data_IF_474096121244
#
_entry.id   IF_474096121244
#
_cell.length_a   1.000
_cell.length_b   1.000
_cell.length_c   1.000
_cell.angle_alpha   90.00
_cell.angle_beta   90.00
_cell.angle_gamma   90.00
#
_symmetry.space_group_name_H-M   'P 1'
#
loop_
_entity.id
_entity.type
_entity.pdbx_description
1 polymer ?
#
# COMPACT_ATOMS: atom_id res chain seq x y z
N UNK A 1 20.18 10.90 7.54
CA UNK A 1 19.95 9.45 6.91
C UNK A 1 21.91 8.97 6.92
N UNK A 2 22.28 8.16 7.42
CA UNK A 2 23.58 7.92 6.99
C UNK A 2 23.66 6.65 5.80
N UNK A 3 24.46 7.39 4.36
CA UNK A 3 24.08 6.60 3.46
C UNK A 3 25.39 5.59 3.49
N UNK A 4 26.12 5.13 4.74
CA UNK A 4 26.95 4.38 5.01
C UNK A 4 26.33 2.80 5.00
N UNK A 5 25.43 3.21 5.39
CA UNK A 5 24.08 1.94 6.22
C UNK A 5 24.25 1.15 4.37
N UNK A 6 23.88 1.59 3.80
CA UNK A 6 23.14 1.21 2.33
C UNK A 6 24.62 0.29 1.57
N UNK A 7 23.92 -0.35 0.93
CA UNK A 7 25.21 -0.68 -0.63
C UNK A 7 24.92 -0.06 -1.71
N UNK A 8 25.86 0.70 -1.84
CA UNK A 8 25.88 1.84 -2.71
C UNK A 8 27.14 1.87 -4.07
N UNK A 9 26.62 1.34 -5.33
CA UNK A 9 27.30 1.57 -6.06
C UNK A 9 28.58 2.29 -6.57
N UNK A 10 30.07 2.22 -7.08
CA UNK A 10 30.87 3.15 -7.17
C UNK A 10 30.06 4.33 -8.33
N UNK A 11 30.21 5.37 -8.70
CA UNK A 11 29.42 6.41 -8.63
C UNK A 11 28.29 7.14 -7.83
N UNK A 12 27.50 7.58 -9.27
CA UNK A 12 26.00 8.27 -9.13
C UNK A 12 25.04 6.83 -9.29
N UNK A 13 24.00 6.95 -8.12
CA UNK A 13 23.29 5.86 -8.29
C UNK A 13 21.73 6.95 -8.54
N UNK A 14 20.70 6.87 -9.43
CA UNK A 14 19.28 7.90 -9.57
C UNK A 14 18.32 6.98 -10.11
N UNK A 15 18.34 5.99 -9.67
CA UNK A 15 17.41 4.79 -9.64
C UNK A 15 16.30 4.46 -8.47
N UNK A 16 16.31 5.00 -7.50
CA UNK A 16 15.99 4.88 -6.13
C UNK A 16 13.93 5.07 -6.74
N UNK A 17 13.79 6.13 -7.79
CA UNK A 17 12.22 5.87 -7.62
C UNK A 17 11.72 4.86 -8.64
N UNK A 18 13.09 3.46 -9.14
CA UNK A 18 12.46 2.20 -9.73
C UNK A 18 13.18 1.50 -8.80
N UNK A 19 14.10 1.51 -7.95
CA UNK A 19 14.37 0.23 -7.08
C UNK A 19 15.45 0.95 -6.10
N UNK A 20 15.14 0.76 -4.70
CA UNK A 20 16.06 1.42 -3.77
C UNK A 20 17.36 0.60 -3.58
N UNK A 21 18.22 0.73 -3.21
CA UNK A 21 19.24 -0.06 -2.70
C UNK A 21 19.16 -0.32 -1.15
N UNK A 22 19.57 -1.66 -1.37
CA UNK A 22 19.07 -2.52 0.24
C UNK A 22 19.85 -2.07 1.47
N UNK A 23 20.20 -1.93 2.39
CA UNK A 23 20.75 -1.97 4.04
C UNK A 23 21.85 -3.07 3.87
N UNK A 24 23.19 -2.48 4.25
CA UNK A 24 24.39 -3.46 4.28
C UNK A 24 23.74 -4.91 5.01
N UNK A 25 23.29 -4.52 6.36
CA UNK A 25 22.21 -5.51 7.27
C UNK A 25 21.45 -6.52 6.89
N UNK A 26 20.69 -5.72 5.64
CA UNK A 26 19.60 -6.72 5.03
C UNK A 26 20.19 -8.31 4.61
N UNK A 27 20.97 -8.51 4.33
CA UNK A 27 21.60 -10.41 4.11
C UNK A 27 21.42 -10.93 4.89
N UNK A 28 22.26 -10.40 6.04
CA UNK A 28 22.47 -10.87 7.63
C UNK A 28 20.36 -11.50 8.19
N UNK A 29 20.62 -10.42 8.14
CA UNK A 29 19.06 -10.38 8.44
C UNK A 29 17.96 -11.04 8.14
N UNK A 30 17.87 -11.31 6.89
CA UNK A 30 17.08 -12.05 5.77
C UNK A 30 17.85 -13.60 6.11
N UNK A 31 18.84 -13.76 6.77
CA UNK A 31 19.49 -15.31 6.58
C UNK A 31 19.01 -15.89 7.82
N UNK A 32 19.17 -14.96 9.03
CA UNK A 32 18.75 -15.09 10.49
C UNK A 32 17.43 -15.27 11.04
N UNK A 33 15.99 -14.64 9.78
CA UNK A 33 14.64 -14.18 10.13
C UNK A 33 14.03 -15.46 8.60
N UNK A 34 14.57 -15.67 7.96
CA UNK A 34 14.38 -16.67 7.04
C UNK A 34 14.96 -17.90 7.08
N UNK A 35 15.97 -18.14 6.44
CA UNK A 35 16.60 -19.01 6.61
C UNK A 35 17.04 -20.39 7.63
N UNK A 36 17.60 -19.37 8.97
CA UNK A 36 18.24 -20.37 10.12
C UNK A 36 16.84 -20.42 10.52
N UNK A 37 15.75 -20.40 10.55
CA UNK A 37 14.17 -20.84 10.85
C UNK A 37 13.77 -21.98 10.17
N UNK A 38 14.26 -22.17 8.96
CA UNK A 38 13.86 -23.22 7.83
C UNK A 38 14.95 -24.12 8.27
N UNK A 39 16.31 -24.05 8.19
CA UNK A 39 17.39 -25.21 8.27
C UNK A 39 17.60 -25.55 9.29
N UNK A 40 17.45 -25.04 10.82
CA UNK A 40 18.06 -25.19 12.15
C UNK A 40 17.20 -25.79 13.10
N UNK A 41 16.03 -26.14 12.69
CA UNK A 41 14.74 -25.82 13.88
C UNK A 41 13.90 -27.43 13.14
N UNK A 42 14.03 -28.42 14.06
CA UNK A 42 13.00 -29.49 13.61
C UNK A 42 11.78 -29.41 13.92
N UNK A 43 10.88 -28.62 13.04
CA UNK A 43 9.88 -28.35 13.08
C UNK A 43 9.36 -27.12 12.14
N UNK A 44 8.34 -26.70 12.00
CA UNK A 44 7.59 -25.97 10.91
C UNK A 44 8.37 -24.45 11.27
N UNK A 45 8.67 -23.83 10.25
CA UNK A 45 9.13 -22.62 10.56
C UNK A 45 8.26 -20.90 10.62
N UNK A 46 6.66 -21.83 10.25
CA UNK A 46 5.48 -20.66 10.70
C UNK A 46 5.76 -19.65 11.02
N UNK A 47 5.70 -19.98 12.56
CA UNK A 47 5.80 -19.12 13.89
C UNK A 47 6.65 -17.71 13.66
N UNK A 48 7.60 -18.42 12.98
CA UNK A 48 8.78 -17.15 13.16
C UNK A 48 8.57 -16.79 11.87
N UNK A 49 8.35 -16.90 10.20
CA UNK A 49 7.96 -16.86 9.62
C UNK A 49 6.55 -15.65 9.48
N UNK A 50 5.84 -15.98 10.42
CA UNK A 50 4.98 -15.03 10.35
C UNK A 50 5.04 -14.09 11.82
N UNK A 51 5.64 -14.26 12.50
CA UNK A 51 6.47 -12.74 13.00
C UNK A 51 7.02 -11.67 12.57
N UNK A 52 8.21 -12.08 11.25
CA UNK A 52 8.62 -11.72 10.40
C UNK A 52 7.11 -10.64 9.48
N UNK A 53 6.09 -11.32 9.49
CA UNK A 53 5.08 -10.31 8.62
C UNK A 53 4.74 -9.39 9.51
N UNK A 54 4.02 -9.84 10.66
CA UNK A 54 4.07 -9.28 11.88
C UNK A 54 4.65 -7.76 12.18
N UNK A 55 6.40 -7.84 12.00
CA UNK A 55 7.23 -6.89 12.29
C UNK A 55 6.58 -6.01 10.60
N UNK A 56 6.35 -6.38 9.92
CA UNK A 56 6.50 -5.67 8.18
C UNK A 56 5.43 -4.81 8.81
N UNK A 57 4.20 -5.31 9.07
CA UNK A 57 3.49 -4.38 9.61
C UNK A 57 2.94 -3.55 10.79
N UNK A 58 4.06 -3.93 11.79
CA UNK A 58 4.21 -3.43 12.53
C UNK A 58 5.16 -1.99 12.63
N UNK A 59 5.77 -2.36 11.33
CA UNK A 59 6.76 -0.83 11.13
C UNK A 59 6.40 0.00 10.18
N UNK A 60 5.28 -0.63 9.38
CA UNK A 60 4.32 0.42 8.56
C UNK A 60 3.29 1.29 9.22
N UNK A 61 2.74 0.43 10.50
CA UNK A 61 2.32 1.26 11.81
C UNK A 61 3.16 2.37 11.90
N UNK A 62 4.12 2.06 12.36
CA UNK A 62 4.63 3.13 13.16
C UNK A 62 5.39 3.90 11.83
N UNK A 63 5.71 3.77 10.71
CA UNK A 63 6.28 5.04 9.75
C UNK A 63 4.91 5.76 8.89
N UNK A 64 3.73 5.01 9.44
CA UNK A 64 2.75 5.89 9.23
C UNK A 64 1.99 6.64 10.32
N UNK A 65 2.35 6.49 11.51
CA UNK A 65 1.27 6.83 12.34
C UNK A 65 0.22 5.98 12.58
N UNK A 66 -0.03 4.67 12.27
CA UNK A 66 -1.20 4.08 12.38
C UNK A 66 -1.41 3.06 13.21
N UNK A 67 -2.17 1.94 12.85
CA UNK A 67 -2.20 0.33 13.75
C UNK A 67 -1.96 -0.45 12.74
N UNK A 68 -1.04 -1.58 13.19
CA UNK A 68 -0.85 -2.66 12.34
C UNK A 68 -2.00 -3.58 11.47
N UNK A 69 -3.26 -4.05 12.59
CA UNK A 69 -4.23 -4.49 12.30
C UNK A 69 -4.82 -3.61 11.01
N UNK A 70 -4.78 -2.54 10.63
CA UNK A 70 -5.26 -1.87 9.70
C UNK A 70 -4.41 -2.40 8.22
N UNK A 71 -2.53 -2.63 7.97
CA UNK A 71 -2.23 -2.63 6.97
C UNK A 71 -3.02 -4.53 6.94
N UNK A 72 -2.71 -4.61 5.63
CA UNK A 72 -2.62 -6.20 4.90
C UNK A 72 -1.59 -5.99 3.64
N UNK A 73 -0.38 -6.99 3.70
CA UNK A 73 0.50 -7.33 3.07
C UNK A 73 -0.20 -7.62 1.61
N UNK A 74 0.34 -7.38 0.82
CA UNK A 74 0.36 -7.49 -0.67
C UNK A 74 1.83 -7.61 -1.63
N UNK A 75 1.44 -8.44 -2.70
CA UNK A 75 2.39 -8.85 -3.49
C UNK A 75 2.87 -7.83 -4.27
N UNK A 76 2.20 -6.76 -4.78
CA UNK A 76 2.29 -5.34 -5.59
C UNK A 76 0.68 -4.20 -5.30
N UNK A 77 1.04 -3.39 -6.23
CA UNK A 77 0.16 -2.36 -5.97
C UNK A 77 -1.48 -2.88 -6.58
N UNK A 78 -0.80 -3.50 -8.15
CA UNK A 78 -2.00 -3.80 -8.76
C UNK A 78 -2.76 -4.90 -8.30
N UNK A 79 -2.39 -5.72 -7.17
CA UNK A 79 -2.95 -6.97 -6.76
C UNK A 79 -3.68 -6.30 -5.47
N UNK A 80 -3.26 -5.52 -4.93
CA UNK A 80 -4.12 -4.80 -3.66
C UNK A 80 -5.16 -4.07 -4.18
N UNK A 81 -4.97 -2.87 -4.78
CA UNK A 81 -5.90 -2.29 -6.17
C UNK A 81 -7.31 -2.99 -6.46
N UNK A 82 -6.65 -4.53 -6.92
CA UNK A 82 -7.93 -5.14 -7.70
C UNK A 82 -8.76 -5.82 -6.80
N UNK A 83 -8.14 -6.40 -5.50
CA UNK A 83 -8.50 -6.92 -4.47
C UNK A 83 -9.88 -5.87 -3.59
N UNK A 84 -9.60 -4.77 -3.74
CA UNK A 84 -9.79 -3.62 -2.94
C UNK A 84 -11.33 -3.22 -3.74
N UNK A 85 -11.05 -3.00 -4.58
CA UNK A 85 -11.90 -2.36 -5.74
C UNK A 85 -13.35 -3.62 -5.97
N UNK A 86 -12.64 -4.71 -5.93
CA UNK A 86 -13.82 -5.82 -6.14
C UNK A 86 -14.38 -6.10 -4.69
N UNK A 87 -13.84 -5.76 -3.10
CA UNK A 87 -14.37 -5.94 -2.23
C UNK A 87 -15.51 -4.78 -1.57
N UNK A 88 -15.44 -3.62 -2.01
CA UNK A 88 -16.11 -2.56 -1.54
C UNK A 88 -17.32 -2.56 -2.07
N UNK A 89 -19.00 -2.12 -1.56
CA UNK A 89 -19.79 -2.70 -2.50
C UNK A 89 -20.26 -0.78 -2.69
N UNK A 90 -19.89 0.13 -2.52
CA UNK A 90 -19.89 1.15 -3.60
C UNK A 90 -19.46 1.31 -4.50
N UNK A 91 -17.97 0.49 -4.90
CA UNK A 91 -17.27 -0.23 -6.08
C UNK A 91 -17.87 -0.73 -7.14
N UNK A 92 -18.44 -1.50 -6.47
CA UNK A 92 -19.30 -2.64 -7.28
C UNK A 92 -20.64 -2.80 -7.48
N UNK A 93 -21.02 -1.19 -7.40
CA UNK A 93 -22.75 -1.06 -8.34
C UNK A 93 -22.04 -0.58 -9.48
N UNK A 94 -23.74 -0.40 -10.24
CA UNK A 94 -23.49 -0.24 -11.64
C UNK A 94 -23.66 1.04 -11.74
N UNK A 95 -22.78 1.93 -12.77
CA UNK A 95 -22.69 3.51 -13.17
C UNK A 95 -21.78 3.66 -12.08
N UNK A 96 -21.26 3.17 -11.04
CA UNK A 96 -19.66 3.55 -10.33
C UNK A 96 -18.79 4.10 -10.67
N UNK A 97 -18.28 5.70 -9.97
CA UNK A 97 -17.14 6.60 -11.07
C UNK A 97 -16.02 6.68 -10.15
N UNK A 98 -15.15 6.80 -11.14
CA UNK A 98 -13.57 6.64 -10.72
C UNK A 98 -13.12 7.85 -11.18
N UNK A 99 -12.34 8.95 -10.37
CA UNK A 99 -11.55 9.86 -10.88
C UNK A 99 -10.11 9.43 -10.72
N UNK A 100 -9.57 9.89 -11.94
CA UNK A 100 -7.87 9.61 -12.00
C UNK A 100 -7.51 10.74 -12.46
N UNK A 101 -5.77 10.85 -12.72
CA UNK A 101 -5.22 11.43 -13.36
C UNK A 101 -4.28 10.38 -14.58
N UNK A 102 -4.50 11.16 -15.89
CA UNK A 102 -4.16 10.78 -17.32
C UNK A 102 -2.29 10.66 -16.95
N UNK A 103 -1.78 11.64 -15.70
CA UNK A 103 -0.77 11.27 -15.18
C UNK A 103 -0.58 9.68 -13.96
N UNK A 104 -1.28 9.41 -14.06
CA UNK A 104 -0.79 7.90 -13.06
C UNK A 104 -0.29 6.92 -13.70
N UNK A 105 0.25 5.99 -13.04
CA UNK A 105 1.39 4.87 -13.01
C UNK A 105 0.02 3.93 -13.54
N UNK A 106 0.48 3.33 -15.01
CA UNK A 106 -0.37 2.92 -16.18
C UNK A 106 -1.21 1.57 -15.51
N UNK A 107 -0.19 0.88 -14.51
CA UNK A 107 -0.97 -0.35 -14.17
C UNK A 107 -2.25 0.20 -12.87
N UNK A 108 -2.27 0.81 -12.53
CA UNK A 108 -3.36 1.86 -11.84
C UNK A 108 -4.81 1.68 -13.10
N UNK A 109 -4.51 2.44 -13.81
CA UNK A 109 -5.74 2.56 -14.58
C UNK A 109 -6.32 1.10 -15.28
N UNK A 110 -5.04 -0.19 -15.64
CA UNK A 110 -5.57 -1.97 -15.98
C UNK A 110 -5.98 -2.10 -15.27
N UNK A 111 -6.09 -1.59 -13.55
CA UNK A 111 -6.56 -2.52 -12.57
C UNK A 111 -8.01 -1.87 -12.60
N UNK A 112 -8.00 -0.96 -12.44
CA UNK A 112 -9.52 -0.18 -12.44
C UNK A 112 -10.33 -0.39 -13.21
N UNK A 113 -10.35 -0.49 -15.20
CA UNK A 113 -10.72 -1.08 -16.19
C UNK A 113 -11.24 -2.29 -15.87
N UNK A 114 -10.43 -3.68 -15.29
CA UNK A 114 -10.66 -4.80 -14.86
C UNK A 114 -11.70 -5.29 -13.59
N UNK A 115 -11.23 -4.26 -12.61
CA UNK A 115 -11.71 -5.08 -11.14
C UNK A 115 -13.15 -4.30 -11.13
N UNK A 116 -13.45 -3.12 -11.87
CA UNK A 116 -14.33 -2.13 -11.62
C UNK A 116 -15.97 -2.95 -12.93
N UNK A 117 -17.34 -2.37 -12.21
CA UNK A 117 -18.28 -3.02 -13.37
C UNK A 117 -17.93 -2.64 -14.24
N UNK A 118 -18.52 -3.63 -15.46
CA UNK A 118 -18.88 -2.98 -17.27
C UNK A 118 -18.96 -1.56 -17.33
N UNK A 119 -19.99 -1.58 -16.09
CA UNK A 119 -20.53 -0.03 -16.55
C UNK A 119 -20.59 0.94 -15.70
N UNK A 120 -18.69 0.95 -15.05
CA UNK A 120 -18.26 2.07 -14.42
C UNK A 120 -17.65 2.84 -15.24
N UNK A 121 -17.68 4.08 -14.36
CA UNK A 121 -17.32 5.72 -15.71
C UNK A 121 -15.67 5.59 -15.14
N UNK A 122 -14.46 5.86 -15.79
CA UNK A 122 -13.25 6.36 -14.85
C UNK A 122 -13.69 7.35 -15.57
N UNK A 123 -12.82 8.72 -14.92
CA UNK A 123 -13.15 9.77 -15.27
C UNK A 123 -11.59 10.09 -15.33
N UNK A 124 -10.96 10.96 -16.21
CA UNK A 124 -9.69 11.19 -16.15
C UNK A 124 -9.49 12.74 -16.02
N UNK A 125 -8.49 13.23 -15.28
CA UNK A 125 -7.92 14.91 -14.70
C UNK A 125 -6.85 14.38 -16.30
N UNK A 126 -7.29 15.63 -17.23
CA UNK A 126 -6.17 15.49 -18.04
C UNK A 126 -4.33 15.69 -17.85
N UNK A 127 -3.69 15.23 -18.72
CA UNK A 127 -1.96 15.50 -18.44
C UNK A 127 -1.72 17.06 -18.47
N UNK A 128 -2.45 18.12 -19.06
CA UNK A 128 -1.93 19.40 -18.79
C UNK A 128 -2.51 20.07 -18.00
N UNK A 129 -2.96 19.22 -17.32
CA UNK A 129 -3.45 20.31 -15.58
C UNK A 129 -2.84 20.07 -14.72
N UNK A 130 -2.61 21.30 -13.49
CA UNK A 130 -1.68 20.95 -12.72
C UNK A 130 -2.10 20.33 -11.30
N UNK A 131 -1.67 19.14 -11.69
CA UNK A 131 -2.23 18.21 -10.48
C UNK A 131 -1.69 18.62 -8.69
N UNK A 132 -0.90 19.67 -9.19
CA UNK A 132 -0.33 20.64 -7.35
C UNK A 132 -1.32 21.52 -7.05
N UNK A 133 -2.03 21.57 -8.17
CA UNK A 133 -3.59 23.01 -7.51
C UNK A 133 -4.63 21.92 -7.10
N UNK A 134 -5.43 22.09 -5.75
CA UNK A 134 -6.32 21.55 -5.37
C UNK A 134 -7.57 22.12 -5.94
N UNK A 135 -7.59 23.07 -6.58
CA UNK A 135 -8.73 23.54 -7.70
C UNK A 135 -8.93 22.71 -8.80
N UNK A 136 -7.84 22.17 -9.36
CA UNK A 136 -8.32 21.20 -10.34
C UNK A 136 -9.13 19.84 -9.90
N UNK A 137 -8.89 19.60 -8.94
CA UNK A 137 -9.25 18.21 -8.27
C UNK A 137 -10.90 18.70 -7.77
N UNK A 138 -10.93 19.81 -7.27
CA UNK A 138 -12.29 20.34 -6.77
C UNK A 138 -12.62 20.48 -8.01
N UNK A 139 -13.08 20.95 -9.05
CA UNK A 139 -13.74 21.08 -10.37
C UNK A 139 -14.11 20.07 -10.68
N UNK A 140 -13.07 18.73 -10.61
CA UNK A 140 -13.49 17.56 -11.38
C UNK A 140 -14.43 16.66 -10.59
N UNK A 141 -14.57 16.79 -8.71
CA UNK A 141 -14.64 16.33 -8.04
C UNK A 141 -16.49 17.27 -7.66
N UNK A 142 -16.60 18.28 -8.00
CA UNK A 142 -17.90 18.70 -7.97
C UNK A 142 -18.90 18.14 -8.90
N UNK A 143 -18.32 17.96 -10.32
CA UNK A 143 -18.93 17.97 -11.20
C UNK A 143 -19.27 17.06 -11.83
N UNK A 144 -18.99 15.93 -11.38
CA UNK A 144 -19.10 13.94 -11.82
C UNK A 144 -19.09 13.35 -11.00
N UNK A 145 -19.70 13.33 -9.88
CA UNK A 145 -20.43 12.34 -8.88
C UNK A 145 -19.82 11.29 -8.32
N UNK A 146 -18.20 11.71 -8.43
CA UNK A 146 -17.49 10.54 -7.96
C UNK A 146 -17.82 9.76 -7.01
N UNK A 147 -17.33 8.48 -6.84
CA UNK A 147 -17.53 7.29 -5.80
C UNK A 147 -16.00 6.99 -5.15
N UNK A 148 -14.91 7.33 -6.10
CA UNK A 148 -13.82 7.16 -5.81
C UNK A 148 -12.64 7.84 -6.38
N UNK A 149 -12.19 8.64 -5.48
CA UNK A 149 -10.88 9.16 -6.07
C UNK A 149 -9.26 9.06 -5.69
N UNK A 150 -8.94 8.17 -6.84
CA UNK A 150 -7.51 7.84 -6.50
C UNK A 150 -6.31 8.89 -7.32
N UNK A 151 -5.10 9.12 -5.42
CA UNK A 151 -4.62 10.08 -6.11
C UNK A 151 -3.36 9.44 -5.55
N UNK A 152 -2.06 9.84 -7.13
CA UNK A 152 -0.89 9.47 -6.61
C UNK A 152 0.01 10.69 -5.44
N UNK A 153 0.51 10.36 -4.44
CA UNK A 153 1.29 11.80 -3.66
C UNK A 153 2.29 12.13 -4.45
N UNK A 154 3.05 11.50 -5.15
CA UNK A 154 4.09 12.00 -6.21
C UNK A 154 4.21 11.09 -7.71
N UNK A 155 4.01 11.79 -8.61
CA UNK A 155 3.75 11.36 -9.58
C UNK A 155 5.35 10.47 -10.44
N UNK A 156 5.02 9.53 -11.15
CA UNK A 156 6.43 8.46 -11.12
C UNK A 156 6.85 9.34 -12.35
N UNK A 157 6.34 9.61 -13.50
CA UNK A 157 7.05 10.21 -14.72
C UNK A 157 6.97 12.08 -14.59
N UNK A 158 7.11 12.96 -13.94
CA UNK A 158 6.55 14.13 -13.15
C UNK A 158 7.52 14.33 -12.35
N UNK A 159 7.31 13.45 -11.24
CA UNK A 159 7.64 14.07 -10.17
C UNK A 159 7.05 15.71 -9.04
N UNK A 160 5.75 15.24 -9.94
CA UNK A 160 4.93 16.39 -9.45
C UNK A 160 4.82 15.87 -7.81
N UNK A 161 4.35 16.62 -6.60
CA UNK A 161 3.52 16.34 -5.09
C UNK A 161 2.27 16.76 -5.30
N UNK A 162 1.34 15.96 -5.58
CA UNK A 162 -0.32 15.91 -5.18
C UNK A 162 -0.74 16.91 -3.72
N UNK A 163 -1.43 17.90 -3.56
CA UNK A 163 -1.44 18.44 -2.29
C UNK A 163 -2.56 17.25 -1.73
N UNK A 164 -2.28 16.36 -1.36
CA UNK A 164 -3.09 15.60 -0.88
C UNK A 164 -4.01 15.98 0.51
N UNK A 165 -3.53 15.98 1.41
CA UNK A 165 -4.78 16.91 2.70
C UNK A 165 -5.53 17.49 1.97
N UNK A 166 -5.07 18.49 1.26
CA UNK A 166 -6.56 19.43 0.51
C UNK A 166 -7.29 18.31 -0.08
N UNK A 167 -6.97 17.55 -1.23
CA UNK A 167 -7.97 16.55 -2.07
C UNK A 167 -8.65 15.61 -1.54
N UNK A 168 -8.12 15.34 -0.36
CA UNK A 168 -8.74 14.19 0.78
C UNK A 168 -9.91 14.70 1.60
N UNK A 169 -9.83 15.95 2.06
CA UNK A 169 -10.59 17.37 2.52
C UNK A 169 -12.01 17.17 1.24
N UNK A 170 -11.80 17.87 0.23
CA UNK A 170 -12.52 18.19 -0.67
C UNK A 170 -13.60 16.81 -1.04
N UNK A 171 -12.71 15.87 -1.42
CA UNK A 171 -13.14 14.42 -1.30
C UNK A 171 -13.78 13.96 -0.57
N UNK A 172 -13.90 14.20 0.62
CA UNK A 172 -14.60 14.21 2.38
C UNK A 172 -15.89 14.85 1.97
N UNK A 173 -16.10 16.09 1.46
CA UNK A 173 -17.21 17.12 1.16
C UNK A 173 -18.33 16.55 0.18
N UNK A 174 -17.48 16.26 -0.43
CA UNK A 174 -18.32 15.58 -1.94
C UNK A 174 -18.44 13.96 -1.57
N UNK A 175 -18.60 13.72 -0.80
CA UNK A 175 -19.03 12.13 -0.34
C UNK A 175 -18.09 11.09 -0.82
N UNK A 176 -17.16 11.14 -1.64
CA UNK A 176 -16.37 10.61 -2.23
C UNK A 176 -15.10 9.74 -1.38
N UNK A 177 -15.11 8.22 -1.43
CA UNK A 177 -13.64 8.26 -1.17
C UNK A 177 -12.82 8.06 -1.53
N UNK A 178 -11.80 7.79 -0.91
CA UNK A 178 -10.18 8.49 -1.16
C UNK A 178 -9.36 7.57 -1.04
N UNK A 179 -8.38 7.30 -2.11
CA UNK A 179 -7.27 5.95 -2.21
C UNK A 179 -6.06 6.34 -2.24
N UNK A 180 -5.20 6.77 -1.51
CA UNK A 180 -3.89 7.31 -1.82
C UNK A 180 -2.85 6.29 -2.57
N UNK A 181 -2.03 6.28 -3.06
CA UNK A 181 -0.82 5.77 -3.77
C UNK A 181 0.03 6.20 -3.30
N UNK A 182 1.24 5.93 -2.11
CA UNK A 182 2.40 6.56 -1.74
C UNK A 182 3.42 5.69 -2.19
N UNK A 183 3.50 5.40 -3.33
CA UNK A 183 4.42 4.22 -4.02
C UNK A 183 6.27 5.29 -4.07
N UNK A 184 5.57 6.57 -4.55
CA UNK A 184 6.70 6.78 -4.90
C UNK A 184 6.88 7.87 -3.93
N UNK A 185 6.92 7.45 -2.50
CA UNK A 185 6.58 8.92 -1.47
C UNK A 185 7.16 8.20 -0.29
N UNK A 186 6.26 7.21 0.18
CA UNK A 186 6.88 6.31 1.29
C UNK A 186 8.50 5.97 1.88
N UNK A 187 8.77 6.26 2.41
CA UNK A 187 10.24 6.65 3.07
C UNK A 187 11.07 7.59 3.03
N UNK A 188 10.32 8.78 2.16
CA UNK A 188 10.71 10.08 1.97
C UNK A 188 10.14 11.13 1.81
N UNK A 189 8.49 11.27 2.54
CA UNK A 189 7.56 12.06 2.36
C UNK A 189 6.88 12.01 3.41
N UNK A 190 6.83 12.99 4.29
CA UNK A 190 5.30 12.47 5.90
C UNK A 190 4.27 12.20 4.93
N UNK A 191 3.92 10.99 5.75
CA UNK A 191 2.19 10.07 5.52
C UNK A 191 1.75 10.39 7.20
N UNK A 192 0.86 10.85 7.91
CA UNK A 192 0.71 10.81 8.79
C UNK A 192 -0.65 9.92 8.55
N UNK A 193 -1.11 9.32 9.18
CA UNK A 193 -2.67 8.65 9.04
C UNK A 193 -3.51 9.00 10.22
N UNK A 194 -3.10 9.98 10.83
CA UNK A 194 -3.51 10.17 11.97
C UNK A 194 -4.07 11.62 11.57
N UNK A 195 -3.99 12.22 10.59
CA UNK A 195 -3.81 13.52 10.26
C UNK A 195 -4.45 13.24 8.74
N UNK A 196 -4.13 12.41 8.15
CA UNK A 196 -5.11 12.30 6.69
C UNK A 196 -6.57 11.31 7.00
N UNK A 197 -7.88 12.06 6.89
CA UNK A 197 -8.91 11.14 7.26
C UNK A 197 -8.77 10.48 5.72
N UNK A 198 -8.17 9.90 5.27
CA UNK A 198 -7.91 8.87 3.85
C UNK A 198 -8.68 7.65 4.01
N UNK A 199 -9.33 6.83 3.02
CA UNK A 199 -10.10 5.92 3.43
C UNK A 199 -9.67 4.13 3.22
N UNK A 200 -8.57 4.52 2.13
CA UNK A 200 -7.21 3.15 1.34
C UNK A 200 -6.03 4.37 1.37
N UNK A 201 -5.16 3.14 1.66
CA UNK A 201 -3.70 3.55 0.89
C UNK A 201 -3.05 2.30 0.40
N UNK A 202 -2.30 2.21 -0.75
CA UNK A 202 -1.71 1.36 -1.38
C UNK A 202 0.03 2.50 -1.39
N UNK A 203 0.79 1.30 -1.36
CA UNK A 203 2.36 1.60 -1.42
C UNK A 203 3.09 0.58 -1.33
N UNK A 204 4.36 0.04 -1.72
CA UNK A 204 5.25 -0.50 -1.90
C UNK A 204 6.71 -0.48 -1.39
N UNK A 205 7.66 -1.66 -0.71
CA UNK A 205 8.72 -1.27 -0.60
C UNK A 205 9.81 -0.87 -1.22
N UNK A 206 9.36 -1.46 -2.81
CA UNK A 206 11.03 -1.44 -3.69
C UNK A 206 11.87 -0.18 -3.79
N UNK A 207 10.96 0.64 -3.95
CA UNK A 207 11.64 2.27 -4.10
C UNK A 207 12.58 2.38 -3.12
N UNK A 208 11.63 3.39 -2.27
CA UNK A 208 12.08 4.47 -1.35
C UNK A 208 12.67 3.91 -0.21
N UNK A 209 11.89 2.81 0.13
CA UNK A 209 11.61 2.00 1.46
C UNK A 209 13.16 1.00 1.68
N UNK A 210 13.61 0.95 0.09
CA UNK A 210 14.75 -0.28 -0.33
C UNK A 210 14.21 -1.49 0.52
N UNK A 211 13.40 -1.77 0.17
CA UNK A 211 13.17 -3.19 1.22
C UNK A 211 12.74 -4.18 0.05
N UNK A 212 12.73 -4.27 -1.53
CA UNK A 212 13.02 -5.34 -2.21
C UNK A 212 11.64 -5.27 -3.34
N UNK A 213 11.54 -5.51 -4.11
CA UNK A 213 10.28 -6.32 -4.65
C UNK A 213 9.66 -7.25 -3.82
N UNK A 214 8.18 -7.69 -4.19
CA UNK A 214 7.19 -8.49 -3.91
C UNK A 214 6.44 -8.45 -2.76
N UNK A 215 6.77 -7.23 -1.62
CA UNK A 215 6.61 -6.18 -0.67
C UNK A 215 5.78 -4.97 -0.80
N UNK A 216 4.49 -4.93 -1.20
CA UNK A 216 3.60 -4.04 -1.13
C UNK A 216 2.37 -4.45 0.37
N UNK A 217 1.76 -3.01 -0.21
CA UNK A 217 0.67 -3.43 1.35
C UNK A 217 -0.34 -2.87 1.22
N UNK A 218 -1.62 -2.81 1.35
CA UNK A 218 -3.18 -2.12 1.76
C UNK A 218 -3.07 -1.84 2.72
N UNK A 219 -3.52 -0.72 3.31
CA UNK A 219 -3.87 0.22 3.94
C UNK A 219 -5.50 0.49 4.28
N UNK A 220 -6.11 0.17 5.32
CA UNK A 220 -7.66 0.33 5.12
C UNK A 220 -8.52 0.88 6.75
N UNK A 221 -8.71 1.69 6.56
CA UNK A 221 -9.34 2.97 7.23
C UNK A 221 -10.40 2.03 8.19
N UNK A 222 -10.13 2.24 9.65
CA UNK A 222 -10.85 1.61 10.12
C UNK A 222 -12.65 1.56 10.06
N UNK A 223 -13.01 3.22 9.23
CA UNK A 223 -14.57 3.08 9.05
C UNK A 223 -14.82 2.40 8.09
N UNK A 224 -13.76 2.09 7.16
CA UNK A 224 -14.18 1.32 5.52
C UNK A 224 -13.87 -0.63 5.77
N UNK A 225 -12.94 -0.84 6.87
CA UNK A 225 -12.86 -2.28 7.26
C UNK A 225 -13.99 -2.93 7.17
N UNK A 226 -14.74 -2.88 8.12
CA UNK A 226 -16.18 -3.61 7.61
C UNK A 226 -17.17 -3.89 6.92
N UNK A 227 -17.17 -2.79 5.83
CA UNK A 227 -17.94 -2.59 4.49
C UNK A 227 -17.00 -3.57 3.32
N UNK A 228 -15.87 -3.30 3.67
CA UNK A 228 -14.97 -4.32 2.57
C UNK A 228 -15.16 -6.14 2.79
N UNK A 229 -15.20 -6.71 1.34
CA UNK A 229 -15.69 -8.11 1.44
C UNK A 229 -14.91 -8.43 -0.15
N UNK A 230 -13.51 -9.06 0.37
CA UNK A 230 -12.68 -9.11 -0.14
C UNK A 230 -13.27 -10.29 -1.32
N UNK A 231 -13.30 -10.78 -2.23
CA UNK A 231 -13.21 -11.97 -3.32
C UNK A 231 -12.21 -12.81 -3.90
N UNK A 232 -11.18 -12.49 -3.50
CA UNK A 232 -10.02 -12.98 -3.28
C UNK A 232 -9.47 -13.45 -1.91
N UNK A 233 -10.31 -14.73 -1.51
CA UNK A 233 -10.08 -15.06 -0.07
C UNK A 233 -9.20 -16.55 -0.12
N UNK A 234 -8.57 -16.98 1.11
CA UNK A 234 -7.96 -18.24 1.10
C UNK A 234 -7.89 -18.57 3.21
N UNK A 235 -7.08 -19.06 3.08
CA UNK A 235 -6.98 -19.53 5.05
C UNK A 235 -6.72 -18.77 5.74
N UNK A 236 -5.45 -17.50 5.21
CA UNK A 236 -5.29 -16.44 5.64
C UNK A 236 -6.37 -15.31 5.61
N UNK A 237 -7.03 -15.23 5.06
CA UNK A 237 -8.52 -14.26 5.33
C UNK A 237 -9.07 -14.74 5.91
N UNK A 238 -9.43 -15.75 6.71
CA UNK A 238 -10.12 -16.33 7.79
C UNK A 238 -9.71 -15.51 9.06
N UNK A 239 -10.83 -15.63 9.70
CA UNK A 239 -10.36 -15.30 11.19
C UNK A 239 -9.72 -15.74 11.69
N UNK A 240 -9.70 -17.24 11.91
CA UNK A 240 -8.91 -18.39 12.43
C UNK A 240 -8.21 -19.33 11.27
N UNK A 241 -6.93 -18.88 11.04
CA UNK A 241 -6.25 -19.92 9.55
C UNK A 241 -6.11 -20.85 10.11
N UNK A 242 -5.90 -21.55 10.90
CA UNK A 242 -5.68 -22.52 11.40
C UNK A 242 -6.93 -23.54 11.75
N UNK A 243 -8.39 -23.39 11.75
CA UNK A 243 -9.20 -23.67 12.10
C UNK A 243 -9.88 -25.17 11.37
N UNK A 244 -9.22 -24.76 10.05
CA UNK A 244 -9.72 -26.06 8.82
C UNK A 244 -11.40 -26.44 8.60
N UNK A 245 -11.90 -25.52 8.93
CA UNK A 245 -13.66 -25.58 8.69
C UNK A 245 -13.73 -25.31 6.87
N UNK A 246 -13.72 -26.34 6.16
CA UNK A 246 -14.02 -26.13 4.90
C UNK A 246 -15.88 -25.42 4.07
N UNK A 247 -16.28 -25.45 5.54
CA UNK A 247 -17.84 -25.34 5.18
C UNK A 247 -18.42 -23.55 5.75
N UNK A 248 -17.22 -23.38 6.80
CA UNK A 248 -17.61 -22.00 7.51
C UNK A 248 -16.70 -20.77 7.15
N UNK A 249 -16.98 -19.78 6.35
CA UNK A 249 -15.71 -18.70 5.98
C UNK A 249 -16.48 -17.50 7.22
N UNK A 250 -15.53 -16.91 7.69
CA UNK A 250 -15.35 -16.04 8.21
C UNK A 250 -14.82 -14.63 7.93
N UNK A 251 -14.75 -13.68 7.61
CA UNK A 251 -13.50 -12.33 7.20
C UNK A 251 -12.88 -12.80 8.25
N UNK A 252 -11.43 -12.12 8.65
CA UNK A 252 -10.78 -11.81 9.52
C UNK A 252 -11.49 -10.53 9.58
N UNK A 253 -10.88 -9.98 10.89
CA UNK A 253 -11.63 -8.99 11.68
C UNK A 253 -10.56 -7.91 11.14
N UNK A 254 -9.47 -8.28 11.22
CA UNK A 254 -8.77 -6.92 10.81
C UNK A 254 -8.49 -7.06 9.04
N UNK A 255 -7.19 -6.11 8.64
CA UNK A 255 -6.87 -5.81 6.81
C UNK A 255 -6.82 -7.12 6.95
N UNK A 256 -5.97 -8.08 7.34
CA UNK A 256 -5.70 -9.70 6.68
C UNK A 256 -6.44 -10.14 6.01
N UNK A 257 -7.60 -9.81 5.84
CA UNK A 257 -9.25 -10.47 5.76
C UNK A 257 -8.59 -10.16 3.43
N UNK A 258 -7.81 -9.61 3.25
CA UNK A 258 -7.28 -9.45 1.88
C UNK A 258 -6.46 -9.75 1.77
N UNK A 259 -5.52 -10.54 2.73
CA UNK A 259 -4.77 -11.75 2.10
C UNK A 259 -4.97 -12.61 1.35
N UNK A 260 -5.48 -13.47 1.27
CA UNK A 260 -5.77 -14.87 0.35
C UNK A 260 -5.42 -16.03 1.34
N UNK A 261 -4.95 -16.99 0.41
CA UNK A 261 -3.99 -18.02 0.71
C UNK A 261 -2.27 -18.35 1.09
N UNK A 262 -2.06 -19.05 1.13
CA UNK A 262 -0.42 -19.06 1.71
C UNK A 262 0.16 -18.21 1.07
N UNK A 263 0.89 -17.32 2.38
CA UNK A 263 1.40 -15.90 2.08
C UNK A 263 2.98 -16.27 1.69
N UNK A 264 2.87 -15.56 0.66
CA UNK A 264 4.88 -15.16 0.15
C UNK A 264 5.59 -14.45 1.10
N UNK A 265 6.27 -15.32 2.54
CA UNK A 265 7.03 -14.20 3.20
C UNK A 265 7.99 -13.90 3.98
N UNK A 266 8.91 -14.28 2.85
CA UNK A 266 10.14 -14.08 2.44
C UNK A 266 10.31 -12.30 2.05
N UNK A 267 9.89 -11.94 1.34
CA UNK A 267 9.75 -10.54 1.15
C UNK A 267 9.34 -9.64 2.25
N UNK A 268 8.36 -9.81 3.04
CA UNK A 268 7.65 -9.22 4.21
C UNK A 268 8.79 -9.25 4.94
N UNK A 269 9.43 -10.40 5.32
CA UNK A 269 10.40 -10.64 6.57
C UNK A 269 11.58 -9.67 5.64
N UNK A 270 12.26 -9.41 4.41
CA UNK A 270 13.20 -8.68 3.88
C UNK A 270 12.94 -6.92 4.08
N UNK A 271 11.62 -6.97 3.59
CA UNK A 271 10.67 -5.50 4.06
C UNK A 271 11.03 -4.89 4.98
N UNK A 272 10.81 -5.85 6.10
CA UNK A 272 10.57 -5.29 7.90
C UNK A 272 11.56 -4.62 8.11
N UNK A 273 12.53 -5.32 7.70
CA UNK A 273 14.00 -4.90 8.20
C UNK A 273 14.44 -3.51 8.04
N UNK A 274 14.21 -2.90 6.43
CA UNK A 274 14.10 -1.90 5.58
C UNK A 274 13.03 -0.56 6.36
N UNK A 275 11.94 -0.99 6.39
CA UNK A 275 11.19 0.12 6.70
C UNK A 275 11.28 0.39 8.18
N UNK A 276 11.56 -0.30 9.03
CA UNK A 276 12.08 -0.35 10.50
C UNK A 276 12.73 0.85 10.54
N UNK A 277 14.29 0.29 9.58
CA UNK A 277 15.19 1.42 9.92
C UNK A 277 14.95 2.80 8.99
N UNK A 278 13.69 3.22 8.81
CA UNK A 278 13.04 4.26 8.01
C UNK A 278 11.79 4.71 9.05
N UNK A 279 11.59 4.31 9.79
CA UNK A 279 10.69 4.88 11.01
C UNK A 279 11.13 5.30 12.23
N UNK A 280 12.16 4.72 12.12
CA UNK A 280 13.29 4.91 13.64
C UNK A 280 13.80 5.98 13.32
N UNK A 281 14.55 6.45 12.27
CA UNK A 281 15.16 7.31 12.04
C UNK A 281 14.24 8.31 11.72
N UNK A 282 13.36 8.76 11.50
CA UNK A 282 12.03 9.16 11.19
C UNK A 282 12.13 10.08 9.78
N UNK A 283 11.01 10.46 9.24
CA UNK A 283 11.05 11.01 7.94
C UNK A 283 12.08 12.20 7.99
N UNK A 284 11.58 13.36 9.18
CA UNK A 284 12.49 14.62 8.31
C UNK A 284 14.43 14.78 8.25
N UNK A 285 14.55 13.06 9.01
CA UNK A 285 15.89 13.21 8.78
C UNK A 285 16.60 12.48 7.90
N UNK A 286 15.45 12.17 6.73
CA UNK A 286 15.83 11.32 5.14
C UNK A 286 15.81 12.79 4.82
N UNK A 287 14.86 13.85 4.60
CA UNK A 287 15.00 14.85 3.69
C UNK A 287 15.94 16.10 4.41
N UNK A 288 16.50 15.83 5.29
CA UNK A 288 17.58 16.58 5.65
C UNK A 288 18.76 16.03 5.06
#
# INVERSE_FOLDING_TARGET
>A
MNKNDFVIPQGSYLLNHSVGRPLKSAEQHFHQQFFAAWQNENKEPWQQWLQGVEAFTSSLAKLFNSHSELFCPQVNLSSGLTKLLMSHPRLQQENCKVLMAESDFPSMGFAMQKALPESAEIVFIDKHEDLTDAQIWQSYLANNNIDLVFISHVYSNTGQQAPIHEIINIAKQHNTLSLLDVAQSAGILEVDLTKLDADFMLGSSVKWLCGGPGAAYLWVSSKQLSLCQPQDVGWFSHQNPFEFDIKHFAYHQTALRFWGGTPSVAPYILASHSINYFADLGIHQVRA
#
